data_IF_624989352002
#
_entry.id   IF_624989352002
#
_cell.length_a   1.000
_cell.length_b   1.000
_cell.length_c   1.000
_cell.angle_alpha   90.00
_cell.angle_beta   90.00
_cell.angle_gamma   90.00
#
_symmetry.space_group_name_H-M   'P 1'
#
loop_
_entity.id
_entity.type
_entity.pdbx_description
1 polymer ?
#
# COMPACT_ATOMS: atom_id res chain seq x y z
N UNK A 1 -42.09 -3.97 -9.44
CA UNK A 1 -40.34 -3.59 -10.91
C UNK A 1 -39.60 -4.93 -9.30
N UNK A 2 -39.37 -5.91 -9.97
CA UNK A 2 -38.79 -7.10 -9.50
C UNK A 2 -36.98 -7.10 -9.94
N UNK A 3 -36.95 -6.52 -8.43
CA UNK A 3 -35.35 -6.33 -8.44
C UNK A 3 -34.52 -7.51 -8.75
N UNK A 4 -33.68 -6.85 -9.33
CA UNK A 4 -32.56 -7.61 -10.22
C UNK A 4 -31.33 -7.57 -9.37
N UNK A 5 -31.42 -8.29 -8.56
CA UNK A 5 -30.60 -8.50 -7.25
C UNK A 5 -29.04 -9.19 -7.79
N UNK A 6 -28.68 -9.85 -8.72
CA UNK A 6 -27.77 -9.84 -9.33
C UNK A 6 -27.27 -8.61 -9.41
N UNK A 7 -27.78 -8.11 -10.32
CA UNK A 7 -27.41 -6.19 -10.80
C UNK A 7 -26.98 -5.33 -9.51
N UNK A 8 -27.86 -5.72 -8.73
CA UNK A 8 -27.10 -4.74 -8.06
C UNK A 8 -26.26 -4.96 -6.61
N UNK A 9 -25.89 -5.99 -6.14
CA UNK A 9 -25.43 -6.68 -4.80
C UNK A 9 -23.86 -6.96 -5.84
N UNK A 10 -23.52 -6.94 -7.29
CA UNK A 10 -22.18 -7.34 -7.64
C UNK A 10 -21.49 -8.68 -6.81
N UNK A 11 -22.24 -9.48 -6.42
CA UNK A 11 -21.65 -10.12 -5.65
C UNK A 11 -20.70 -11.10 -6.25
N UNK A 12 -19.10 -11.18 -5.98
CA UNK A 12 -18.22 -11.60 -6.17
C UNK A 12 -18.55 -13.10 -6.48
N UNK A 13 -17.76 -13.67 -7.84
CA UNK A 13 -18.30 -15.06 -8.01
C UNK A 13 -17.23 -15.85 -7.06
N UNK A 14 -17.49 -16.54 -6.45
CA UNK A 14 -16.65 -17.52 -5.36
C UNK A 14 -16.67 -18.86 -5.64
N UNK A 15 -15.53 -19.58 -5.39
CA UNK A 15 -14.92 -20.84 -5.69
C UNK A 15 -15.01 -21.76 -4.13
N UNK A 16 -15.85 -22.27 -3.64
CA UNK A 16 -15.51 -22.92 -2.51
C UNK A 16 -14.84 -24.58 -3.10
N UNK A 17 -14.77 -25.08 -4.31
CA UNK A 17 -14.32 -26.44 -4.41
C UNK A 17 -13.79 -26.63 -5.32
N UNK A 18 -12.13 -26.82 -5.80
CA UNK A 18 -12.10 -27.55 -6.92
C UNK A 18 -11.35 -28.78 -7.39
N UNK A 19 -12.33 -29.21 -7.92
CA UNK A 19 -12.15 -30.70 -8.36
C UNK A 19 -12.45 -31.27 -6.64
N UNK A 20 -11.77 -32.29 -6.30
CA UNK A 20 -12.40 -33.17 -5.27
C UNK A 20 -11.37 -32.41 -4.28
N UNK A 21 -10.67 -31.06 -4.32
CA UNK A 21 -9.90 -30.48 -3.14
C UNK A 21 -10.84 -29.32 -2.21
N UNK A 22 -11.51 -29.40 -0.96
CA UNK A 22 -12.45 -28.91 -0.81
C UNK A 22 -11.55 -27.49 -0.68
N UNK A 23 -11.37 -25.95 -1.27
CA UNK A 23 -11.17 -25.12 -0.59
C UNK A 23 -11.42 -23.96 0.39
N UNK A 24 -12.49 -24.28 1.08
CA UNK A 24 -13.17 -23.58 1.41
C UNK A 24 -12.14 -23.71 3.29
N UNK A 25 -11.51 -25.09 3.58
CA UNK A 25 -10.59 -24.92 4.60
C UNK A 25 -9.49 -24.07 4.74
N UNK A 26 -9.20 -23.38 3.88
CA UNK A 26 -8.12 -22.22 3.71
C UNK A 26 -8.66 -20.76 3.85
N UNK A 27 -9.73 -21.01 2.56
CA UNK A 27 -10.56 -19.60 2.79
C UNK A 27 -11.74 -20.08 2.76
N UNK A 28 -12.20 -19.53 4.26
CA UNK A 28 -14.04 -20.02 4.74
C UNK A 28 -14.74 -19.31 4.01
N UNK A 29 -14.42 -17.96 3.36
CA UNK A 29 -15.45 -17.09 2.41
C UNK A 29 -15.26 -17.69 1.43
N UNK A 30 -14.79 -18.59 0.59
CA UNK A 30 -14.71 -18.69 -0.66
C UNK A 30 -13.67 -18.24 -1.35
N UNK A 31 -13.41 -18.67 -2.59
CA UNK A 31 -11.80 -18.13 -3.14
C UNK A 31 -12.45 -17.29 -4.47
N UNK A 32 -12.74 -15.87 -4.25
CA UNK A 32 -12.99 -15.04 -5.44
C UNK A 32 -11.97 -15.42 -6.56
N UNK A 33 -13.29 -15.27 -8.00
CA UNK A 33 -12.86 -15.54 -9.36
C UNK A 33 -11.87 -14.74 -9.39
N UNK A 34 -11.79 -13.33 -9.21
CA UNK A 34 -11.31 -12.07 -9.81
C UNK A 34 -9.45 -12.33 -8.88
N UNK A 35 -9.66 -12.50 -8.12
CA UNK A 35 -8.51 -13.26 -7.16
C UNK A 35 -7.37 -14.31 -8.19
N UNK A 36 -8.14 -15.26 -8.52
CA UNK A 36 -7.79 -16.37 -9.23
C UNK A 36 -7.33 -15.80 -10.90
N UNK A 37 -7.96 -15.00 -11.62
CA UNK A 37 -7.98 -14.46 -12.66
C UNK A 37 -6.51 -13.17 -12.09
N UNK A 38 -6.41 -12.71 -11.41
CA UNK A 38 -5.53 -11.95 -11.41
C UNK A 38 -3.84 -12.51 -10.40
N UNK A 39 -3.88 -13.76 -10.01
CA UNK A 39 -2.94 -14.33 -10.14
C UNK A 39 -2.36 -15.05 -10.68
N UNK A 40 -3.27 -15.96 -11.83
CA UNK A 40 -2.93 -16.30 -13.25
C UNK A 40 -2.58 -15.31 -14.15
N UNK A 41 -2.87 -13.99 -14.20
CA UNK A 41 -2.24 -13.01 -14.58
C UNK A 41 -0.90 -12.58 -14.60
N UNK A 42 -0.49 -12.40 -13.25
CA UNK A 42 1.01 -12.36 -13.04
C UNK A 42 1.94 -13.46 -12.90
N UNK A 43 1.19 -14.64 -13.00
CA UNK A 43 2.41 -16.08 -13.27
C UNK A 43 2.26 -16.11 -14.77
N UNK A 44 1.32 -15.90 -15.57
CA UNK A 44 1.11 -15.74 -16.73
C UNK A 44 2.35 -14.73 -17.20
N UNK A 45 2.34 -13.10 -16.98
CA UNK A 45 3.16 -12.45 -17.41
C UNK A 45 5.08 -12.52 -17.07
N UNK A 46 5.03 -13.10 -15.65
CA UNK A 46 6.51 -13.58 -15.33
C UNK A 46 6.77 -14.62 -16.59
N UNK A 47 5.90 -15.47 -16.59
CA UNK A 47 6.30 -16.92 -17.48
C UNK A 47 6.70 -16.28 -18.78
N UNK A 48 5.88 -15.54 -19.50
CA UNK A 48 6.23 -14.86 -20.96
C UNK A 48 7.25 -14.18 -20.99
N UNK A 49 7.62 -13.27 -19.92
CA UNK A 49 8.86 -12.37 -19.49
C UNK A 49 10.25 -13.62 -19.42
N UNK A 50 9.89 -14.25 -19.08
CA UNK A 50 11.27 -15.75 -18.45
C UNK A 50 11.43 -15.82 -19.79
N UNK A 51 10.03 -16.59 -20.50
CA UNK A 51 10.19 -17.25 -22.09
C UNK A 51 11.17 -16.43 -23.35
N UNK A 52 10.67 -15.41 -22.78
CA UNK A 52 10.67 -14.52 -23.97
C UNK A 52 12.52 -13.76 -23.69
N UNK A 53 13.25 -13.80 -22.93
CA UNK A 53 14.79 -13.74 -22.04
C UNK A 53 15.05 -15.05 -22.85
N UNK A 54 15.07 -16.07 -22.43
CA UNK A 54 14.99 -17.72 -23.33
C UNK A 54 15.89 -17.09 -24.40
N UNK A 55 14.18 -17.34 -25.04
CA UNK A 55 14.57 -17.13 -26.98
C UNK A 55 14.84 -15.43 -27.78
N UNK A 56 15.19 -14.39 -26.74
CA UNK A 56 15.76 -13.60 -27.28
C UNK A 56 17.37 -13.11 -26.55
N UNK A 57 17.82 -14.11 -25.83
CA UNK A 57 18.94 -14.17 -25.49
C UNK A 57 19.10 -13.25 -24.45
N UNK A 58 18.65 -12.36 -24.03
CA UNK A 58 18.49 -11.13 -23.40
C UNK A 58 19.05 -11.59 -21.82
N UNK A 59 20.44 -11.36 -21.68
CA UNK A 59 21.47 -11.56 -20.64
C UNK A 59 21.00 -10.80 -19.39
N UNK A 60 20.40 -9.18 -19.28
CA UNK A 60 19.88 -9.28 -18.51
C UNK A 60 18.72 -9.84 -17.53
N UNK A 61 18.03 -10.07 -18.03
CA UNK A 61 16.57 -11.04 -17.79
C UNK A 61 16.66 -12.07 -17.60
N UNK A 62 18.07 -12.88 -18.31
CA UNK A 62 18.56 -14.24 -17.90
C UNK A 62 18.97 -14.23 -16.94
N UNK A 63 20.00 -13.56 -16.62
CA UNK A 63 20.87 -13.20 -14.79
C UNK A 63 20.10 -12.58 -13.87
N UNK A 64 18.35 -11.75 -14.04
CA UNK A 64 18.09 -11.81 -13.19
C UNK A 64 16.98 -12.79 -12.42
N UNK A 65 16.68 -13.88 -13.36
CA UNK A 65 15.85 -15.25 -13.28
C UNK A 65 16.47 -16.11 -12.33
N UNK A 66 18.15 -16.27 -13.37
CA UNK A 66 18.97 -17.26 -12.99
C UNK A 66 19.77 -16.94 -11.24
N UNK A 67 20.39 -15.48 -10.93
CA UNK A 67 21.35 -15.36 -10.28
C UNK A 67 20.34 -14.27 -9.30
N UNK A 68 19.75 -13.69 -9.51
CA UNK A 68 19.15 -12.52 -8.98
C UNK A 68 17.50 -12.79 -8.35
N UNK A 69 17.11 -13.91 -8.39
CA UNK A 69 15.80 -14.38 -8.45
C UNK A 69 15.39 -13.88 -6.83
N UNK A 70 16.21 -13.96 -6.03
CA UNK A 70 16.21 -13.79 -4.41
C UNK A 70 15.70 -11.93 -4.23
N UNK A 71 16.46 -11.20 -5.09
CA UNK A 71 15.68 -9.66 -5.49
C UNK A 71 14.51 -9.94 -5.61
N UNK A 72 14.08 -10.62 -6.86
CA UNK A 72 12.55 -10.26 -7.50
C UNK A 72 11.77 -10.81 -5.88
N UNK A 73 11.66 -11.84 -5.26
CA UNK A 73 11.39 -12.03 -3.97
C UNK A 73 10.90 -11.22 -3.22
N UNK A 74 12.37 -10.32 -2.78
CA UNK A 74 12.69 -9.14 -1.89
C UNK A 74 11.88 -8.27 -2.20
N UNK A 75 11.74 -7.71 -3.23
CA UNK A 75 10.80 -6.71 -4.12
C UNK A 75 9.48 -6.98 -4.52
N UNK A 76 9.06 -8.55 -4.50
CA UNK A 76 7.67 -8.88 -4.20
C UNK A 76 6.92 -8.52 -3.00
N UNK A 77 7.50 -9.23 -1.50
CA UNK A 77 7.42 -8.77 -0.44
C UNK A 77 7.31 -7.18 0.04
N UNK A 78 8.20 -6.87 -0.57
CA UNK A 78 7.90 -5.21 -0.54
C UNK A 78 7.11 -4.21 -0.87
N UNK A 79 6.66 -4.76 -2.64
CA UNK A 79 5.35 -4.36 -3.16
C UNK A 79 4.20 -5.08 -2.50
N UNK A 80 4.28 -5.89 -2.31
CA UNK A 80 3.13 -6.19 -1.39
C UNK A 80 2.29 -5.51 -0.09
N UNK A 81 3.49 -5.45 0.84
CA UNK A 81 3.44 -4.52 1.95
C UNK A 81 3.04 -2.90 1.67
N UNK A 82 3.50 -2.65 0.42
CA UNK A 82 3.19 -0.96 0.09
C UNK A 82 1.74 -1.19 -0.42
N UNK A 83 1.48 -2.00 -1.13
CA UNK A 83 -0.11 -2.62 -1.46
C UNK A 83 -1.03 -2.60 -0.02
N UNK A 84 -0.27 -3.39 0.54
CA UNK A 84 -1.28 -3.17 2.17
C UNK A 84 -1.02 -2.11 2.67
N UNK A 85 -0.25 -1.46 2.55
CA UNK A 85 -0.40 0.25 3.26
C UNK A 85 -1.15 1.00 2.77
N UNK A 86 -1.46 0.86 1.95
CA UNK A 86 -2.35 2.17 0.90
C UNK A 86 -3.45 1.22 0.44
N UNK A 87 -4.04 -0.03 0.55
CA UNK A 87 -5.40 -0.39 0.75
C UNK A 87 -5.81 0.25 2.50
N UNK A 88 -4.75 0.18 3.29
CA UNK A 88 -5.19 -0.09 4.52
C UNK A 88 -5.69 1.84 4.85
N UNK A 89 -4.86 2.21 4.33
CA UNK A 89 -4.72 3.84 4.34
C UNK A 89 -5.81 4.96 2.70
N UNK A 90 -6.18 3.76 2.36
CA UNK A 90 -7.55 3.92 1.61
C UNK A 90 -7.43 5.27 0.06
N UNK A 91 -5.95 5.34 0.16
CA UNK A 91 -5.16 6.52 -0.51
C UNK A 91 -4.55 5.87 -1.59
N UNK A 92 -4.26 6.79 -3.01
CA UNK A 92 -3.73 6.48 -4.16
C UNK A 92 -2.10 6.29 -3.89
N UNK A 93 -1.60 5.66 -4.70
CA UNK A 93 -0.28 5.87 -4.41
C UNK A 93 0.72 6.75 -4.23
N UNK A 94 0.40 8.26 -5.45
CA UNK A 94 1.09 9.20 -5.41
C UNK A 94 1.08 9.93 -4.26
N UNK A 95 -0.45 10.02 -3.23
CA UNK A 95 -1.15 10.61 -2.25
C UNK A 95 -0.60 10.28 -0.87
N UNK A 96 -0.44 8.94 -1.20
CA UNK A 96 0.55 8.11 0.12
C UNK A 96 1.91 8.40 0.19
N UNK A 97 2.76 8.54 -0.81
CA UNK A 97 4.47 9.00 -0.41
C UNK A 97 4.16 10.41 -0.63
N UNK A 98 3.24 11.16 -0.95
CA UNK A 98 3.66 12.90 -0.73
C UNK A 98 3.31 12.96 0.67
N UNK A 99 2.24 11.92 1.19
CA UNK A 99 1.44 11.88 2.53
C UNK A 99 3.39 11.69 3.51
N UNK A 100 3.63 10.85 3.36
CA UNK A 100 4.79 10.35 3.64
C UNK A 100 6.08 11.56 4.07
N UNK A 101 6.09 11.91 2.71
CA UNK A 101 7.14 13.09 2.62
C UNK A 101 7.28 14.26 3.31
N UNK A 102 5.59 14.86 3.39
CA UNK A 102 5.19 15.83 4.08
C UNK A 102 5.00 15.19 5.66
N UNK A 103 4.70 14.28 6.10
CA UNK A 103 4.69 13.77 7.65
C UNK A 103 6.33 13.87 7.65
N UNK A 104 7.43 13.07 7.13
CA UNK A 104 8.74 13.25 7.25
C UNK A 104 9.73 15.12 7.73
N UNK A 105 8.78 15.96 6.79
CA UNK A 105 9.34 17.36 7.59
C UNK A 105 8.11 17.96 8.39
N UNK A 106 7.12 17.27 8.83
CA UNK A 106 6.66 17.86 10.12
C UNK A 106 6.82 16.78 11.08
N UNK A 107 8.31 15.91 11.60
CA UNK A 107 8.01 15.17 12.49
C UNK A 107 8.55 16.14 13.82
N UNK A 108 8.79 17.08 13.84
CA UNK A 108 9.41 17.97 14.74
C UNK A 108 7.78 18.53 15.06
N UNK A 109 6.19 18.79 14.43
CA UNK A 109 5.15 19.61 14.78
C UNK A 109 3.99 18.70 15.37
N UNK A 110 3.60 18.56 16.75
CA UNK A 110 2.50 17.68 17.35
C UNK A 110 1.34 19.00 16.92
N UNK A 111 0.27 18.66 16.57
CA UNK A 111 -1.05 19.31 16.38
C UNK A 111 -2.03 18.73 17.08
N UNK A 112 -2.77 18.96 18.71
CA UNK A 112 -3.77 18.64 19.24
C UNK A 112 -4.79 20.20 18.88
N UNK A 113 -6.06 19.44 18.50
CA UNK A 113 -7.34 20.05 18.50
C UNK A 113 -6.60 21.20 17.36
N UNK A 114 -6.32 21.46 16.41
CA UNK A 114 -6.39 22.09 15.09
C UNK A 114 -5.04 23.49 15.95
N UNK A 115 -4.74 23.04 17.06
CA UNK A 115 -3.28 23.74 17.35
C UNK A 115 -1.76 22.88 17.49
N UNK A 116 -0.86 23.99 16.86
CA UNK A 116 0.47 23.66 16.70
C UNK A 116 0.75 23.43 18.53
N UNK A 117 0.87 22.36 18.84
CA UNK A 117 1.76 21.91 20.28
C UNK A 117 3.01 21.66 19.80
N UNK A 118 3.93 22.36 21.07
CA UNK A 118 5.12 21.88 20.80
C UNK A 118 5.83 20.37 21.72
N UNK A 119 6.92 19.68 21.17
CA UNK A 119 7.40 18.74 22.36
C UNK A 119 7.82 19.35 23.49
N UNK A 120 7.79 18.38 24.71
CA UNK A 120 7.86 19.21 25.71
C UNK A 120 9.32 19.96 26.14
N UNK A 121 10.00 19.19 25.34
CA UNK A 121 11.20 19.89 25.41
C UNK A 121 11.71 21.18 24.13
N UNK A 122 10.98 21.80 23.50
CA UNK A 122 11.16 22.57 22.56
C UNK A 122 10.42 24.14 23.27
N UNK A 123 10.99 24.97 23.16
CA UNK A 123 10.41 26.65 23.70
C UNK A 123 9.52 27.64 22.65
N UNK A 124 8.62 27.37 23.07
CA UNK A 124 7.16 27.96 22.11
C UNK A 124 8.03 29.77 22.20
N UNK A 125 7.61 30.12 20.78
CA UNK A 125 7.89 31.47 20.61
C UNK A 125 6.50 32.18 20.22
N UNK A 126 5.66 32.94 20.91
CA UNK A 126 4.15 33.78 20.45
C UNK A 126 4.78 34.59 20.05
N UNK A 127 4.06 35.18 18.76
CA UNK A 127 4.38 36.58 17.89
C UNK A 127 2.90 37.21 18.43
N UNK A 128 2.76 38.28 19.36
CA UNK A 128 1.53 38.92 19.39
C UNK A 128 1.22 39.65 18.47
N UNK A 129 0.61 39.82 17.42
CA UNK A 129 -0.18 40.66 16.37
C UNK A 129 -0.22 41.92 17.11
N UNK A 130 -1.20 42.02 17.76
CA UNK A 130 -1.40 43.11 18.50
C UNK A 130 -0.60 43.73 19.27
N UNK A 131 0.29 43.35 20.36
CA UNK A 131 1.14 44.48 20.10
C UNK A 131 2.54 44.04 19.77
N UNK A 132 2.62 45.04 18.77
CA UNK A 132 3.92 45.09 17.98
C UNK A 132 5.18 44.38 18.71
N UNK A 133 5.59 43.31 17.87
CA UNK A 133 6.45 42.23 17.78
C UNK A 133 7.32 41.86 19.65
N UNK A 134 6.21 41.45 20.65
CA UNK A 134 6.61 41.12 21.23
C UNK A 134 6.58 39.54 21.17
N UNK A 135 7.65 38.72 21.34
CA UNK A 135 7.74 37.29 21.21
C UNK A 135 8.21 36.83 22.40
N UNK A 136 7.12 36.40 22.83
CA UNK A 136 6.73 35.54 24.47
C UNK A 136 7.12 34.56 24.06
N UNK A 137 8.46 33.87 24.82
CA UNK A 137 9.01 32.19 25.09
C UNK A 137 8.24 31.44 26.57
N UNK A 138 7.43 30.77 25.88
CA UNK A 138 6.94 29.88 27.22
C UNK A 138 8.10 28.82 27.20
N UNK A 139 8.79 28.22 28.33
CA UNK A 139 9.43 27.09 28.33
C UNK A 139 8.77 26.12 29.69
N UNK A 140 8.89 25.30 29.52
CA UNK A 140 8.26 24.01 30.45
C UNK A 140 9.56 24.36 31.65
N UNK A 141 8.72 24.06 32.70
CA UNK A 141 9.44 23.87 34.00
C UNK A 141 9.97 22.31 34.10
#
# INVERSE_FOLDING_TARGET
MEYNYTREWKQPHKIYNLGPINVSRFFPEGLKLSFIVGVASIIGAVLTAWLLAAVLGITFLSNLFRQSWMIIIFLFVVALWILFSLSWDKKGFFRFVSGRYTASKHKGIQTEHTHKVCFMNTPISFNDQKKKGRVLQWRPK
#
